data_IF_977561936195
#
_entry.id   IF_977561936195
#
_cell.length_a   1.000
_cell.length_b   1.000
_cell.length_c   1.000
_cell.angle_alpha   90.00
_cell.angle_beta   90.00
_cell.angle_gamma   90.00
#
_symmetry.space_group_name_H-M   'P 1'
#
loop_
_entity.id
_entity.type
_entity.pdbx_description
1 polymer ?
#
# COMPACT_ATOMS: atom_id res chain seq x y z
N UNK A 1 2.84 15.40 -1.44
CA UNK A 1 3.32 14.74 -0.58
C UNK A 1 4.10 15.25 0.06
N UNK A 2 4.06 15.37 1.42
CA UNK A 2 5.18 15.88 2.47
C UNK A 2 6.77 15.04 2.83
N UNK A 3 7.91 15.68 2.78
CA UNK A 3 8.74 14.63 3.33
C UNK A 3 8.31 14.36 4.57
N UNK A 4 7.35 14.59 5.61
CA UNK A 4 7.01 14.05 6.62
C UNK A 4 6.69 12.87 6.64
N UNK A 5 5.60 12.41 5.84
CA UNK A 5 5.01 11.08 5.23
C UNK A 5 6.14 10.07 4.94
N UNK A 6 6.95 10.30 4.29
CA UNK A 6 8.35 9.33 3.72
C UNK A 6 9.12 9.53 4.79
N UNK A 7 9.49 10.14 6.47
CA UNK A 7 10.09 10.25 7.01
C UNK A 7 9.65 8.67 7.63
N UNK A 8 8.00 8.75 7.99
CA UNK A 8 7.25 8.51 9.01
C UNK A 8 7.26 6.61 8.50
N UNK A 9 7.41 6.44 6.97
CA UNK A 9 7.80 5.11 6.27
C UNK A 9 9.53 4.89 6.67
N UNK A 10 10.59 5.56 7.16
CA UNK A 10 11.71 5.21 7.22
C UNK A 10 11.73 4.67 8.57
N UNK A 11 10.95 5.09 9.07
CA UNK A 11 10.52 4.60 10.88
C UNK A 11 10.35 3.01 10.93
N UNK A 12 9.97 2.66 9.54
CA UNK A 12 9.56 1.32 10.00
C UNK A 12 10.88 0.31 10.04
N UNK A 13 10.71 -0.68 10.96
CA UNK A 13 11.85 -1.94 11.66
C UNK A 13 12.21 -2.66 10.34
N UNK A 14 11.17 -3.27 9.63
CA UNK A 14 11.42 -4.20 9.02
C UNK A 14 11.67 -3.96 7.66
N UNK A 15 12.04 -2.67 7.52
CA UNK A 15 12.95 -1.91 6.27
C UNK A 15 14.78 -2.59 5.78
N UNK A 16 14.30 -3.52 4.97
CA UNK A 16 15.55 -4.16 5.20
C UNK A 16 16.28 -3.70 4.13
N UNK A 17 17.73 -3.06 4.53
CA UNK A 17 18.89 -2.72 4.13
C UNK A 17 19.51 -3.62 2.93
N UNK A 18 19.02 -4.57 3.81
CA UNK A 18 20.13 -6.01 2.53
C UNK A 18 19.45 -7.03 1.37
N UNK A 19 18.02 -5.92 1.14
CA UNK A 19 17.62 -6.64 -0.22
C UNK A 19 18.00 -5.84 -1.65
N UNK A 20 19.51 -6.28 -1.72
CA UNK A 20 19.86 -5.26 -2.88
C UNK A 20 19.21 -5.56 -4.44
N UNK A 21 18.94 -6.98 -4.62
CA UNK A 21 18.13 -8.11 -5.67
C UNK A 21 16.76 -7.45 -5.71
N UNK A 22 15.90 -7.13 -4.44
CA UNK A 22 14.51 -6.86 -4.41
C UNK A 22 14.32 -5.33 -4.56
N UNK A 23 13.01 -4.99 -5.18
CA UNK A 23 12.75 -3.22 -4.58
C UNK A 23 12.58 -3.35 -3.51
N UNK A 24 13.07 -2.31 -2.52
CA UNK A 24 12.58 -2.11 -0.92
C UNK A 24 10.90 -1.91 -0.97
N UNK A 25 10.52 -2.26 0.05
CA UNK A 25 9.06 -1.82 -0.07
C UNK A 25 8.77 -0.56 0.11
N UNK A 26 9.63 0.63 0.74
CA UNK A 26 9.69 1.87 0.58
C UNK A 26 9.46 2.41 -0.65
N UNK A 27 10.41 2.04 -1.54
CA UNK A 27 9.98 2.23 -2.75
C UNK A 27 8.77 1.88 -3.57
N UNK A 28 8.41 0.37 -3.66
CA UNK A 28 7.31 -0.07 -3.99
C UNK A 28 5.87 1.02 -3.14
N UNK A 29 5.70 1.24 -1.94
CA UNK A 29 4.80 2.22 -1.68
C UNK A 29 4.83 3.55 -2.22
N UNK A 30 6.24 4.26 -2.53
CA UNK A 30 6.26 5.29 -3.47
C UNK A 30 5.34 4.95 -4.83
N UNK A 31 5.96 4.38 -5.41
CA UNK A 31 5.22 4.04 -6.86
C UNK A 31 3.87 4.09 -6.85
N UNK A 32 3.72 3.10 -6.15
CA UNK A 32 2.06 2.82 -5.53
C UNK A 32 1.26 4.20 -5.31
N UNK A 33 1.80 5.15 -4.47
CA UNK A 33 1.09 6.05 -4.42
C UNK A 33 1.21 7.15 -5.33
N UNK A 34 2.13 7.41 -6.32
CA UNK A 34 2.23 7.85 -7.60
C UNK A 34 1.41 7.33 -8.24
N UNK A 35 1.19 6.86 -8.62
CA UNK A 35 -0.05 5.66 -9.76
C UNK A 35 -1.62 5.47 -9.05
N UNK A 36 -1.52 6.14 -7.88
CA UNK A 36 -2.90 6.17 -7.00
C UNK A 36 -3.14 7.62 -7.31
N UNK A 37 -2.04 8.63 -7.03
CA UNK A 37 -2.51 10.02 -7.61
C UNK A 37 -3.16 10.44 -9.04
N UNK A 38 -2.20 9.67 -10.37
CA UNK A 38 -2.39 9.53 -11.19
C UNK A 38 -4.11 9.03 -11.68
N UNK A 39 -4.32 8.00 -10.77
CA UNK A 39 -6.18 7.95 -11.26
C UNK A 39 -6.54 8.92 -10.45
N UNK A 40 -6.30 9.47 -9.63
CA UNK A 40 -7.41 10.14 -8.82
C UNK A 40 -8.03 9.89 -7.76
N UNK A 41 -7.19 8.64 -6.51
CA UNK A 41 -7.82 7.75 -5.55
C UNK A 41 -7.60 8.62 -4.95
N UNK A 42 -8.79 9.23 -4.13
CA UNK A 42 -8.51 10.23 -2.93
C UNK A 42 -7.66 10.03 -1.41
N UNK A 43 -7.87 8.69 -0.80
CA UNK A 43 -6.74 8.36 -0.25
C UNK A 43 -6.50 6.99 -0.23
N UNK A 44 -4.96 6.89 0.04
CA UNK A 44 -4.20 5.46 0.17
C UNK A 44 -4.14 4.66 1.83
N UNK A 45 -4.24 3.77 1.80
CA UNK A 45 -3.98 3.04 3.30
C UNK A 45 -3.04 2.13 3.10
N UNK A 46 -2.15 1.94 3.93
CA UNK A 46 -1.19 0.23 3.68
C UNK A 46 -1.95 -0.12 4.87
N UNK A 47 -2.51 -1.92 4.35
CA UNK A 47 -3.12 -2.42 5.42
C UNK A 47 -2.67 -3.92 5.38
N UNK A 48 -2.96 -4.92 6.50
CA UNK A 48 -2.33 -5.98 6.91
C UNK A 48 -0.83 -6.32 7.47
N UNK A 49 0.20 -7.23 7.31
CA UNK A 49 0.91 -7.05 7.83
C UNK A 49 1.90 -6.07 8.25
N UNK A 50 2.29 -5.12 7.20
CA UNK A 50 2.65 -3.85 6.68
C UNK A 50 2.67 -2.88 7.65
N UNK A 51 1.06 -2.77 7.77
CA UNK A 51 0.33 -2.04 8.63
C UNK A 51 0.74 -2.11 10.00
N UNK A 52 0.62 -3.38 10.57
CA UNK A 52 1.21 -3.77 12.09
C UNK A 52 2.21 -4.20 12.44
N UNK A 53 3.25 -4.23 11.44
CA UNK A 53 4.68 -4.09 11.73
C UNK A 53 4.66 -5.50 12.01
N UNK A 54 4.08 -6.95 11.52
CA UNK A 54 4.02 -8.21 11.78
C UNK A 54 4.60 -9.07 10.23
N UNK A 55 5.10 -7.86 9.21
CA UNK A 55 5.90 -8.28 7.64
C UNK A 55 6.90 -9.31 7.86
N UNK A 56 6.96 -10.26 7.01
CA UNK A 56 8.20 -10.70 6.28
C UNK A 56 8.61 -10.35 5.41
N UNK A 57 9.99 -10.97 4.66
CA UNK A 57 10.14 -11.00 3.67
C UNK A 57 9.30 -11.39 2.43
N UNK A 58 8.79 -12.49 3.08
CA UNK A 58 7.81 -13.29 2.36
C UNK A 58 6.37 -12.63 2.07
N UNK A 59 5.94 -11.51 2.63
CA UNK A 59 4.24 -10.97 3.29
C UNK A 59 4.06 -10.15 1.95
N UNK A 60 2.61 -10.52 1.50
CA UNK A 60 2.07 -9.41 0.52
C UNK A 60 1.85 -8.29 0.91
N UNK A 61 1.83 -7.09 0.48
CA UNK A 61 1.34 -5.92 0.68
C UNK A 61 0.12 -5.27 -0.15
N UNK A 62 -1.18 -5.35 0.91
CA UNK A 62 -1.87 -4.79 1.06
C UNK A 62 -2.33 -3.27 1.06
N UNK A 63 -2.82 -2.87 -0.38
CA UNK A 63 -3.17 -1.63 0.06
C UNK A 63 -5.24 -1.44 -0.34
N UNK A 64 -5.42 -0.09 0.74
CA UNK A 64 -6.53 0.20 0.45
C UNK A 64 -6.79 1.34 -0.17
N UNK A 65 -7.65 1.53 -1.25
CA UNK A 65 -7.76 2.67 -2.00
C UNK A 65 -9.17 2.87 -1.67
N UNK A 66 -9.12 4.58 -1.31
CA UNK A 66 -10.77 5.51 -1.12
C UNK A 66 -11.02 6.28 -2.48
N UNK A 67 -12.22 6.49 -3.10
CA UNK A 67 -12.57 7.51 -3.96
C UNK A 67 -11.96 6.79 -5.25
N UNK A 68 -11.75 5.44 -5.47
CA UNK A 68 -11.12 4.84 -7.02
C UNK A 68 -12.27 4.92 -8.12
N UNK A 69 -11.59 6.17 -8.95
CA UNK A 69 -12.84 6.06 -9.74
C UNK A 69 -13.04 4.86 -11.60
N UNK A 70 -11.87 4.20 -11.18
CA UNK A 70 -11.54 3.33 -12.42
C UNK A 70 -10.79 2.10 -11.42
N UNK A 71 -11.12 1.26 -10.95
CA UNK A 71 -10.34 0.18 -10.42
C UNK A 71 -9.51 -0.98 -11.43
N UNK A 72 -9.85 -0.71 -12.64
CA UNK A 72 -9.56 -1.68 -13.78
C UNK A 72 -8.25 -1.06 -14.36
N UNK A 73 -8.33 -0.10 -14.24
CA UNK A 73 -6.85 0.70 -15.03
C UNK A 73 -6.64 0.78 -13.79
N UNK A 74 -6.47 1.23 -12.63
CA UNK A 74 -5.55 1.12 -11.41
C UNK A 74 -4.48 -0.26 -11.56
N UNK A 75 -5.82 -1.48 -11.48
CA UNK A 75 -4.82 -2.22 -11.32
C UNK A 75 -4.25 -2.35 -12.86
N UNK A 76 -4.08 -2.21 -13.50
CA UNK A 76 -3.46 -2.14 -14.92
C UNK A 76 -2.22 -1.10 -14.98
N UNK A 77 -2.26 -0.36 -14.03
CA UNK A 77 -1.47 0.82 -13.79
C UNK A 77 -0.47 0.12 -13.06
N UNK A 78 -1.21 -0.51 -12.19
CA UNK A 78 -0.20 -1.58 -10.69
C UNK A 78 0.75 -2.50 -11.30
N UNK A 79 0.55 -3.33 -12.89
CA UNK A 79 1.74 -4.14 -13.45
C UNK A 79 2.54 -3.72 -13.69
N UNK A 80 2.83 -2.37 -13.64
CA UNK A 80 4.19 -1.66 -14.24
C UNK A 80 5.03 -1.47 -12.98
N UNK A 81 4.39 -2.04 -11.57
CA UNK A 81 5.64 -2.08 -10.26
C UNK A 81 6.60 -3.33 -10.50
N UNK A 82 7.87 -3.24 -10.65
CA UNK A 82 8.53 -4.23 -10.67
C UNK A 82 8.89 -4.66 -9.61
N UNK A 83 7.94 -5.67 -8.67
CA UNK A 83 8.52 -6.44 -7.81
C UNK A 83 8.22 -7.86 -7.77
N UNK A 84 8.98 -9.02 -6.94
CA UNK A 84 8.45 -10.45 -6.68
C UNK A 84 7.37 -9.86 -5.68
N UNK A 85 7.15 -9.15 -5.07
CA UNK A 85 6.11 -9.43 -3.86
C UNK A 85 4.78 -9.24 -4.52
N UNK A 86 3.62 -9.90 -3.76
CA UNK A 86 2.52 -9.43 -4.59
C UNK A 86 1.97 -8.49 -4.14
N UNK A 87 1.09 -7.74 -4.75
CA UNK A 87 0.62 -7.01 -4.39
C UNK A 87 -0.72 -6.46 -4.42
N UNK A 88 -1.69 -6.72 -3.43
CA UNK A 88 -3.17 -6.43 -3.04
C UNK A 88 -3.96 -5.42 -3.18
N UNK A 89 -4.60 -5.53 -3.93
CA UNK A 89 -5.72 -3.75 -4.04
C UNK A 89 -6.93 -4.09 -3.68
N UNK A 90 -7.33 -3.53 -2.29
CA UNK A 90 -8.78 -3.41 -1.88
C UNK A 90 -9.55 -2.15 -2.04
N UNK A 91 -10.41 -1.61 -2.47
CA UNK A 91 -11.29 -0.89 -3.00
C UNK A 91 -12.45 -0.62 -1.74
N UNK A 92 -11.93 0.06 -0.95
CA UNK A 92 -12.95 0.48 -0.14
C UNK A 92 -14.31 0.73 -0.01
N UNK A 93 -14.82 1.24 -0.74
CA UNK A 93 -16.19 1.37 -0.92
C UNK A 93 -16.59 0.87 -1.91
N UNK A 94 -16.34 -0.54 -2.22
CA UNK A 94 -17.04 -2.03 -2.90
C UNK A 94 -16.65 -3.14 -1.93
N UNK A 95 -16.24 -3.02 -0.44
CA UNK A 95 -16.43 -3.83 0.37
C UNK A 95 -17.51 -3.42 1.24
N UNK A 96 -17.84 -4.70 1.06
CA UNK A 96 -19.03 -5.27 1.79
C UNK A 96 -18.90 -5.89 3.44
N UNK A 97 -18.25 -6.45 3.80
CA UNK A 97 -17.23 -7.37 4.76
C UNK A 97 -17.57 -5.94 6.08
N UNK A 98 -18.49 -6.25 6.96
CA UNK A 98 -18.43 -5.37 7.94
C UNK A 98 -16.93 -5.39 8.70
N UNK A 99 -16.61 -6.65 9.41
CA UNK A 99 -15.18 -7.07 9.80
C UNK A 99 -14.06 -6.25 9.03
N UNK A 100 -14.16 -7.07 7.82
CA UNK A 100 -12.97 -6.39 7.06
C UNK A 100 -12.88 -5.15 7.52
N UNK A 101 -13.92 -4.04 7.26
CA UNK A 101 -13.83 -2.57 7.07
C UNK A 101 -13.36 -1.91 8.39
N UNK A 102 -14.15 -2.45 9.89
CA UNK A 102 -13.41 -2.56 11.08
C UNK A 102 -12.08 -2.19 10.86
N UNK A 103 -11.42 -3.83 10.23
CA UNK A 103 -10.03 -4.19 11.05
C UNK A 103 -9.10 -2.42 10.02
N UNK A 104 -9.88 -2.21 8.92
CA UNK A 104 -9.32 -1.45 8.22
C UNK A 104 -9.04 -0.21 9.18
N UNK A 105 -10.07 0.05 9.64
CA UNK A 105 -9.98 1.24 10.20
C UNK A 105 -9.18 1.30 11.67
N UNK A 106 -9.18 0.28 12.25
CA UNK A 106 -8.50 -0.12 13.34
C UNK A 106 -6.60 -0.10 13.14
N UNK A 107 -6.83 -0.43 11.85
CA UNK A 107 -5.34 -1.40 11.52
C UNK A 107 -4.97 -0.58 10.81
N UNK A 108 -5.68 -0.41 9.83
CA UNK A 108 -4.97 0.31 8.48
C UNK A 108 -4.18 1.95 9.01
N UNK A 109 -2.88 2.20 7.95
CA UNK A 109 -2.14 2.83 8.06
C UNK A 109 -2.08 3.87 6.50
N UNK A 110 -2.28 5.18 7.73
CA UNK A 110 -2.90 6.12 6.01
C UNK A 110 -1.50 6.74 5.58
N UNK A 111 -1.34 6.45 4.77
CA UNK A 111 -0.33 6.79 3.57
C UNK A 111 -0.57 8.38 2.89
N UNK A 112 -1.86 8.23 2.38
CA UNK A 112 -2.06 10.24 2.10
C UNK A 112 -3.83 10.38 2.51
#
# INVERSE_FOLDING_TARGET
>A
MSARELTCLHAMPWFGENDMNVMPVERIIEKVTEICKKNNIKHLKLFGSFATGTATEYSDIDFVVYGCPDILKLERDMEDVETLRKIDIFDYDSIRNKKLLEDIDLYGKQIY
#
